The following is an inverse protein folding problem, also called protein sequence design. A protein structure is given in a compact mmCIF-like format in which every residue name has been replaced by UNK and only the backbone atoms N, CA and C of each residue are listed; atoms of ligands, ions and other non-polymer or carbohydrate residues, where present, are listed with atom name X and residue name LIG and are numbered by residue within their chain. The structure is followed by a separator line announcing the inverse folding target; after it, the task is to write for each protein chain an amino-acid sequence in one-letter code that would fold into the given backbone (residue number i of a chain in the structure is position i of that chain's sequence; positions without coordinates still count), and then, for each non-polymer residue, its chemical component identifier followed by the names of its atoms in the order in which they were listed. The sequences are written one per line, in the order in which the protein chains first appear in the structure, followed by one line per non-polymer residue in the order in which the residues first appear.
data_IF_850210878639
#
_entry.id   IF_850210878639
#
_cell.length_a   1.000
_cell.length_b   1.000
_cell.length_c   1.000
_cell.angle_alpha   90.00
_cell.angle_beta   90.00
_cell.angle_gamma   90.00
#
_symmetry.space_group_name_H-M   'P 1'
#
loop_
_entity.id
_entity.type
_entity.pdbx_description
1 polymer ?
#
# COMPACT_ATOMS: atom_id res chain seq x y z
N UNK A 1 13.31 13.30 7.29
CA UNK A 1 13.06 11.73 6.16
C UNK A 1 11.56 11.92 6.33
N UNK A 2 11.03 11.69 5.52
CA UNK A 2 9.75 11.68 5.17
C UNK A 2 8.99 9.89 5.06
N UNK A 3 8.33 10.01 6.22
CA UNK A 3 7.95 8.43 6.23
C UNK A 3 6.37 9.08 5.83
N UNK A 4 6.20 7.74 4.92
CA UNK A 4 4.89 7.18 4.61
C UNK A 4 4.10 6.21 5.23
N UNK A 5 3.07 5.90 5.73
CA UNK A 5 2.38 5.18 6.49
C UNK A 5 1.40 4.99 6.68
N UNK A 6 0.82 4.22 7.21
CA UNK A 6 -0.91 3.65 7.50
C UNK A 6 -1.87 4.07 6.32
N UNK A 7 -2.96 5.50 6.61
CA UNK A 7 -3.94 5.16 5.30
C UNK A 7 -3.46 5.96 4.02
N UNK A 8 -2.06 6.32 3.90
CA UNK A 8 -1.40 7.13 3.00
C UNK A 8 -1.14 5.67 2.10
N UNK A 9 -0.62 4.57 2.67
CA UNK A 9 -0.42 3.67 2.02
C UNK A 9 -1.64 2.78 1.57
N UNK A 10 -2.48 2.97 2.28
CA UNK A 10 -3.63 1.84 1.99
C UNK A 10 -4.43 2.63 0.74
N UNK A 11 -4.81 4.22 1.00
CA UNK A 11 -5.03 4.56 -0.13
C UNK A 11 -4.51 4.47 -1.03
N UNK A 12 -3.37 4.59 -1.51
CA UNK A 12 -2.50 4.56 -2.71
C UNK A 12 -2.38 2.72 -3.08
N UNK A 13 -2.01 2.02 -2.25
CA UNK A 13 -2.51 1.05 -2.81
C UNK A 13 -3.68 0.03 -3.23
N UNK A 14 -4.88 0.31 -2.45
CA UNK A 14 -6.28 0.27 -2.99
C UNK A 14 -6.15 0.81 -4.38
N UNK A 15 -5.66 2.28 -4.44
CA UNK A 15 -6.24 3.16 -5.81
C UNK A 15 -5.42 2.17 -7.22
N UNK A 16 -3.99 1.35 -7.05
CA UNK A 16 -3.41 1.11 -7.75
C UNK A 16 -3.13 -0.42 -8.04
N UNK A 17 -4.06 -1.07 -6.99
CA UNK A 17 -4.27 -2.62 -6.90
C UNK A 17 -4.68 -2.51 -8.51
N UNK A 18 -4.64 -3.77 -8.79
CA UNK A 18 -5.45 -4.65 -10.26
C UNK A 18 -5.98 -6.04 -9.78
N UNK A 19 -7.08 -6.04 -10.23
CA UNK A 19 -8.19 -7.07 -9.63
C UNK A 19 -8.07 -8.35 -10.64
N UNK A 20 -7.51 -9.28 -10.16
CA UNK A 20 -7.18 -11.14 -10.95
C UNK A 20 -8.35 -11.34 -11.73
N UNK A 21 -9.82 -11.07 -11.33
CA UNK A 21 -10.57 -11.49 -11.83
C UNK A 21 -11.19 -11.08 -12.61
N UNK A 22 -10.48 -9.96 -13.44
CA UNK A 22 -11.20 -9.64 -15.22
C UNK A 22 -10.32 -10.46 -16.10
N UNK A 23 -10.83 -11.03 -16.89
CA UNK A 23 -10.45 -11.50 -17.65
C UNK A 23 -9.85 -10.34 -18.63
N UNK A 24 -8.61 -10.62 -18.95
CA UNK A 24 -7.71 -10.12 -19.40
C UNK A 24 -7.72 -10.20 -21.40
N UNK A 25 -8.44 -10.33 -21.96
CA UNK A 25 -9.58 -10.60 -23.55
C UNK A 25 -9.66 -9.46 -23.74
N UNK A 26 -10.87 -9.02 -23.05
CA UNK A 26 -11.39 -7.39 -23.19
C UNK A 26 -11.04 -6.48 -22.35
N UNK A 27 -9.71 -5.73 -22.62
CA UNK A 27 -9.38 -4.46 -21.68
C UNK A 27 -10.29 -3.44 -22.57
N UNK A 28 -11.16 -2.86 -21.90
CA UNK A 28 -11.71 -1.28 -22.54
C UNK A 28 -10.75 -0.25 -22.82
N UNK A 29 -10.90 -0.15 -24.14
CA UNK A 29 -9.91 1.09 -25.02
C UNK A 29 -11.00 2.30 -24.51
N UNK A 30 -9.63 3.27 -23.92
CA UNK A 30 -9.81 5.08 -23.79
C UNK A 30 -8.82 5.76 -24.92
N UNK A 31 -9.24 6.61 -25.24
CA UNK A 31 -8.18 7.37 -25.74
C UNK A 31 -7.63 8.64 -25.28
N UNK A 32 -8.26 8.82 -23.99
CA UNK A 32 -7.67 9.70 -22.98
C UNK A 32 -8.13 9.46 -21.37
N UNK A 33 -7.38 9.85 -20.47
CA UNK A 33 -7.71 9.59 -19.08
C UNK A 33 -9.22 9.76 -18.72
N UNK A 34 -9.48 10.93 -19.30
CA UNK A 34 -11.09 11.66 -18.91
C UNK A 34 -12.25 10.95 -19.39
N UNK A 35 -11.84 10.21 -20.51
CA UNK A 35 -12.73 9.32 -20.95
C UNK A 35 -12.90 8.07 -20.18
N UNK A 36 -12.03 7.66 -19.47
CA UNK A 36 -11.83 6.35 -18.17
C UNK A 36 -12.31 6.92 -17.43
N UNK A 37 -12.00 8.11 -16.55
CA UNK A 37 -12.63 9.15 -15.63
C UNK A 37 -13.97 9.29 -15.96
N UNK A 38 -14.72 9.72 -16.45
CA UNK A 38 -16.29 9.50 -17.06
C UNK A 38 -16.63 8.13 -16.94
N UNK A 39 -16.21 7.77 -17.83
CA UNK A 39 -16.89 6.11 -17.60
C UNK A 39 -16.93 5.38 -16.01
N UNK A 40 -15.86 5.81 -15.01
CA UNK A 40 -15.83 5.13 -13.86
C UNK A 40 -17.10 6.24 -12.86
N UNK A 41 -16.85 7.19 -13.27
CA UNK A 41 -18.05 8.27 -12.56
C UNK A 41 -19.55 7.90 -12.93
N UNK A 42 -19.69 6.87 -14.12
CA UNK A 42 -20.97 6.78 -14.77
C UNK A 42 -21.12 5.04 -14.26
N UNK A 43 -20.30 4.94 -13.34
CA UNK A 43 -20.46 3.19 -12.88
C UNK A 43 -20.28 2.31 -14.07
N UNK A 44 -19.40 2.98 -15.08
CA UNK A 44 -18.95 1.61 -16.22
C UNK A 44 -17.85 0.90 -16.14
N UNK A 45 -16.81 1.47 -15.24
CA UNK A 45 -15.64 1.42 -14.60
C UNK A 45 -14.88 0.86 -13.85
N UNK A 46 -14.44 -0.03 -13.06
CA UNK A 46 -13.77 -0.04 -11.63
C UNK A 46 -12.55 0.59 -11.72
N UNK A 47 -11.86 1.41 -10.52
CA UNK A 47 -11.06 2.05 -10.60
C UNK A 47 -10.32 1.03 -10.85
N UNK A 48 -10.07 -0.76 -10.54
CA UNK A 48 -9.21 -1.48 -10.14
C UNK A 48 -9.21 -2.43 -11.38
N UNK A 49 -9.91 -2.08 -12.55
CA UNK A 49 -10.05 -2.64 -14.11
C UNK A 49 -8.96 -2.34 -14.62
N UNK A 50 -8.74 -3.56 -15.21
CA UNK A 50 -7.29 -3.52 -16.30
C UNK A 50 -8.01 -2.48 -17.63
N UNK A 51 -7.27 -1.92 -18.19
CA UNK A 51 -7.39 -0.90 -19.43
C UNK A 51 -6.44 -0.57 -20.43
N UNK A 52 -6.61 0.06 -21.53
CA UNK A 52 -5.73 0.81 -22.24
C UNK A 52 -6.12 1.92 -22.57
N UNK A 53 -5.11 2.55 -22.22
CA UNK A 53 -5.90 4.41 -22.25
C UNK A 53 -4.09 5.18 -22.45
N UNK A 54 -4.23 5.98 -23.25
CA UNK A 54 -3.48 6.96 -24.21
C UNK A 54 -3.26 8.14 -22.54
N UNK A 55 -1.97 8.00 -21.74
CA UNK A 55 -1.56 8.61 -20.62
C UNK A 55 0.19 9.36 -21.24
N UNK A 56 0.10 10.51 -20.88
CA UNK A 56 1.63 10.99 -20.97
C UNK A 56 2.02 10.62 -22.75
N UNK A 57 1.15 10.58 -23.79
CA UNK A 57 1.41 10.88 -25.10
C UNK A 57 1.93 9.34 -25.28
N UNK A 58 2.02 8.32 -24.21
CA UNK A 58 1.89 6.74 -24.99
C UNK A 58 0.71 5.94 -24.19
N UNK A 59 0.66 4.77 -25.11
CA UNK A 59 -0.44 3.82 -24.90
C UNK A 59 -0.09 2.73 -23.93
N UNK A 60 -0.63 2.92 -22.74
CA UNK A 60 -0.45 1.98 -21.17
C UNK A 60 -1.55 0.72 -21.11
N UNK A 61 -0.97 -0.40 -20.98
CA UNK A 61 -2.12 -1.41 -20.20
C UNK A 61 -2.10 -1.16 -18.92
N UNK A 62 -2.95 -0.33 -18.14
CA UNK A 62 -2.89 -0.22 -16.59
C UNK A 62 -4.05 -0.31 -16.32
N UNK A 63 -4.33 0.15 -14.59
CA UNK A 63 -6.00 0.52 -14.48
C UNK A 63 -5.77 2.04 -14.42
N UNK A 64 -7.54 2.73 -13.93
CA UNK A 64 -7.49 4.15 -14.30
C UNK A 64 -7.05 4.64 -12.92
N UNK A 65 -7.01 3.77 -11.92
CA UNK A 65 -6.45 3.66 -10.39
C UNK A 65 -5.31 4.36 -10.50
N UNK A 66 -4.22 3.47 -11.46
CA UNK A 66 -2.98 3.73 -11.87
C UNK A 66 -2.74 5.30 -12.82
N UNK A 67 -3.61 5.75 -13.32
CA UNK A 67 -4.17 6.90 -14.31
C UNK A 67 -3.67 7.77 -13.34
N UNK A 68 -4.94 8.19 -12.45
CA UNK A 68 -4.67 8.73 -11.09
C UNK A 68 -3.49 8.97 -10.45
N UNK A 69 -3.12 8.04 -10.09
CA UNK A 69 -1.76 8.00 -9.56
C UNK A 69 -0.85 8.82 -10.10
N UNK A 70 -0.74 8.66 -11.49
CA UNK A 70 0.54 9.35 -12.37
C UNK A 70 0.23 10.91 -12.61
N UNK A 71 -1.08 11.31 -12.00
CA UNK A 71 -1.56 12.49 -12.51
C UNK A 71 -1.02 13.47 -11.33
N UNK A 72 -0.43 12.74 -10.19
CA UNK A 72 -0.24 13.68 -8.75
C UNK A 72 1.82 13.75 -8.98
N UNK A 73 2.06 12.93 -9.93
CA UNK A 73 3.55 13.13 -10.28
C UNK A 73 3.90 14.30 -11.23
N UNK A 74 4.95 14.87 -11.15
CA UNK A 74 5.55 15.83 -12.16
C UNK A 74 5.28 14.75 -13.58
N UNK A 75 4.77 16.20 -14.55
CA UNK A 75 4.79 15.80 -15.65
C UNK A 75 5.73 14.91 -16.51
N UNK A 76 7.27 15.40 -16.16
CA UNK A 76 8.21 14.86 -17.30
C UNK A 76 8.49 13.41 -16.53
N UNK A 77 8.37 13.41 -15.23
CA UNK A 77 8.16 11.98 -14.33
C UNK A 77 7.75 10.49 -15.07
N UNK A 78 8.60 9.87 -15.27
CA UNK A 78 8.70 8.60 -15.60
C UNK A 78 7.00 7.90 -15.73
N UNK A 79 6.01 7.23 -16.14
CA UNK A 79 4.99 6.71 -16.04
C UNK A 79 4.98 5.32 -15.02
N UNK A 80 4.32 5.27 -14.27
CA UNK A 80 4.72 4.36 -12.81
C UNK A 80 3.22 3.70 -12.82
N UNK A 81 3.40 2.00 -13.89
CA UNK A 81 2.38 1.27 -13.89
C UNK A 81 2.50 0.09 -12.71
N UNK A 82 3.18 0.81 -11.37
CA UNK A 82 3.19 -0.68 -10.42
C UNK A 82 2.37 -0.19 -9.08
N UNK A 83 1.97 -1.54 -8.67
CA UNK A 83 0.80 -1.24 -7.79
C UNK A 83 1.84 -0.42 -6.63
N UNK A 84 1.20 0.39 -5.64
CA UNK A 84 1.57 1.39 -4.78
C UNK A 84 2.24 1.06 -3.16
N UNK A 85 3.31 -0.10 -2.54
CA UNK A 85 3.36 -0.25 -1.70
C UNK A 85 4.09 0.59 -1.48
N UNK A 86 3.94 0.67 0.44
CA UNK A 86 4.73 1.54 1.23
C UNK A 86 6.88 1.56 0.57
N UNK A 87 6.83 0.88 0.39
CA UNK A 87 8.64 0.44 -0.20
C UNK A 87 8.52 1.29 -1.81
N UNK A 88 7.45 1.09 -2.86
CA UNK A 88 7.71 1.51 -3.95
C UNK A 88 7.39 3.21 -3.43
N UNK A 89 5.86 3.49 -2.90
CA UNK A 89 5.66 4.94 -2.67
C UNK A 89 7.35 6.01 -1.95
N UNK A 90 7.71 4.81 -1.10
CA UNK A 90 9.08 5.51 -0.84
C UNK A 90 10.78 5.94 -2.33
N UNK A 91 10.07 5.12 -2.78
CA UNK A 91 11.00 4.84 -3.96
C UNK A 91 11.00 5.81 -5.10
N UNK A 92 9.45 5.73 -5.26
CA UNK A 92 9.19 7.26 -5.74
C UNK A 92 9.35 8.39 -5.35
N UNK A 93 8.98 8.84 -4.00
CA UNK A 93 9.66 10.16 -3.39
C UNK A 93 11.17 10.32 -3.46
N UNK A 94 11.83 9.10 -3.61
CA UNK A 94 13.06 9.34 -3.49
C UNK A 94 13.87 9.53 -4.72
N UNK A 95 13.03 9.32 -5.92
CA UNK A 95 13.29 9.68 -7.37
C UNK A 95 12.67 10.72 -7.55
N UNK A 96 11.85 11.37 -6.95
CA UNK A 96 11.37 12.62 -7.25
C UNK A 96 12.35 13.92 -6.51
N UNK A 97 12.66 13.71 -5.45
CA UNK A 97 13.55 14.50 -4.53
C UNK A 97 15.41 14.55 -5.31
N UNK A 98 15.32 13.31 -5.98
CA UNK A 98 17.08 13.17 -6.60
C UNK A 98 16.73 13.99 -7.68
N UNK A 99 15.88 14.16 -8.81
CA UNK A 99 15.39 15.39 -10.01
C UNK A 99 14.90 16.65 -9.23
N UNK A 100 14.04 16.94 -9.04
CA UNK A 100 13.27 17.76 -8.61
C UNK A 100 13.34 18.15 -7.11
N UNK A 101 14.18 17.90 -6.44
CA UNK A 101 14.40 18.75 -4.78
C UNK A 101 13.10 18.32 -3.66
N UNK A 102 13.49 19.42 -3.14
CA UNK A 102 13.23 18.92 -1.91
C UNK A 102 11.20 19.83 -1.88
N UNK A 103 11.49 20.77 -2.68
CA UNK A 103 10.37 21.50 -2.46
C UNK A 103 8.86 20.94 -3.81
N UNK A 104 9.71 20.16 -4.83
CA UNK A 104 8.18 19.51 -5.67
C UNK A 104 8.57 18.24 -5.14
N UNK A 105 8.83 17.66 -4.02
CA UNK A 105 8.72 16.21 -3.26
C UNK A 105 7.77 16.54 -1.98
N UNK A 106 7.61 17.67 -1.74
CA UNK A 106 6.83 18.40 -0.41
C UNK A 106 5.67 18.34 -0.84
N UNK A 107 5.71 19.00 -2.16
CA UNK A 107 4.08 19.24 -2.99
C UNK A 107 3.24 17.99 -3.77
N UNK A 108 4.30 16.84 -4.07
CA UNK A 108 4.13 15.41 -4.47
C UNK A 108 3.50 14.97 -3.20
N UNK A 109 4.24 15.23 -2.13
CA UNK A 109 3.64 14.27 -1.24
C UNK A 109 2.60 14.56 -0.39
N UNK A 110 2.25 15.92 -1.11
CA UNK A 110 0.65 16.42 -0.69
C UNK A 110 -0.58 16.32 -1.34
N UNK A 111 0.03 15.87 -2.27
CA UNK A 111 -0.72 15.66 -3.62
C UNK A 111 -0.89 14.11 -3.01
N UNK A 112 0.17 13.45 -3.00
CA UNK A 112 -0.05 11.80 -2.52
C UNK A 112 -0.61 11.54 -1.25
N UNK A 113 -0.76 12.49 -0.25
CA UNK A 113 -1.62 11.86 1.00
C UNK A 113 -2.88 12.70 0.51
N UNK A 114 -3.68 13.60 -0.12
CA UNK A 114 -4.35 13.66 -0.72
C UNK A 114 -5.47 12.76 -1.40
N UNK A 115 -4.75 12.26 -2.20
CA UNK A 115 -5.17 11.16 -3.17
C UNK A 115 -5.75 10.47 -2.38
N UNK A 116 -4.46 9.66 -1.67
CA UNK A 116 -5.15 8.31 -0.82
C UNK A 116 -5.49 8.39 0.45
N UNK A 117 -6.11 9.98 0.99
CA UNK A 117 -7.07 9.61 2.07
C UNK A 117 -8.81 9.80 1.48
N UNK A 118 -9.14 10.32 -0.15
CA UNK A 118 -9.59 9.81 -0.67
C UNK A 118 -10.06 8.64 -1.08
N UNK A 119 -9.51 8.02 -1.71
CA UNK A 119 -9.01 6.28 -1.92
C UNK A 119 -9.17 5.63 -0.92
N UNK A 120 -8.80 5.66 0.38
CA UNK A 120 -8.81 4.63 2.04
C UNK A 120 -10.26 5.16 2.38
N UNK A 121 -10.89 6.13 2.27
CA UNK A 121 -11.89 6.62 2.10
C UNK A 121 -13.40 5.58 1.73
N UNK A 122 -13.07 5.73 0.15
CA UNK A 122 -13.79 4.98 -1.11
C UNK A 122 -13.22 3.22 -0.88
N UNK A 123 -12.66 2.98 -0.43
CA UNK A 123 -12.34 1.39 -0.11
C UNK A 123 -12.83 1.21 0.98
N UNK A 124 -13.21 2.24 2.11
CA UNK A 124 -14.02 1.14 3.12
C UNK A 124 -13.53 0.44 3.86
N UNK A 125 -12.20 0.00 4.41
CA UNK A 125 -11.68 -1.50 4.68
C UNK A 125 -11.81 -0.72 6.14
N UNK A 126 -12.32 -1.91 6.75
CA UNK A 126 -12.33 -2.16 8.08
C UNK A 126 -12.18 -3.43 8.78
N UNK A 127 -11.90 -3.52 10.01
CA UNK A 127 -11.67 -4.37 10.53
C UNK A 127 -11.72 -4.55 12.38
N UNK A 128 -12.24 -5.68 11.86
CA UNK A 128 -13.16 -6.16 13.52
C UNK A 128 -12.92 -7.53 14.44
N UNK A 129 -12.42 -7.39 15.16
CA UNK A 129 -12.11 -8.73 16.25
C UNK A 129 -12.51 -10.26 15.45
N UNK A 130 -13.48 -10.54 15.15
CA UNK A 130 -13.86 -11.61 14.06
C UNK A 130 -13.16 -12.23 12.54
N UNK A 131 -12.41 -11.10 12.24
CA UNK A 131 -11.43 -10.82 11.30
C UNK A 131 -10.22 -11.38 11.14
N UNK A 132 -9.46 -11.30 12.60
CA UNK A 132 -8.32 -11.75 13.12
C UNK A 132 -8.88 -13.82 13.24
N UNK A 133 -8.28 -14.41 12.45
CA UNK A 133 -8.00 -15.70 12.65
C UNK A 133 -7.69 -16.26 13.44
N UNK A 134 -8.45 -16.94 14.72
CA UNK A 134 -7.51 -17.40 15.88
C UNK A 134 -6.91 -19.18 15.47
N UNK A 135 -5.22 -18.39 16.25
CA UNK A 135 -4.76 -20.13 15.79
C UNK A 135 -4.69 -21.03 16.24
N UNK A 136 -5.54 -22.27 16.31
CA UNK A 136 -5.55 -23.38 17.55
C UNK A 136 -4.74 -23.50 18.21
N UNK A 137 -3.32 -23.29 17.67
CA UNK A 137 -2.02 -24.15 18.35
C UNK A 137 -1.44 -22.46 19.31
N UNK A 138 -2.64 -21.68 19.08
CA UNK A 138 -1.79 -20.08 20.61
C UNK A 138 -1.74 -20.82 21.76
N UNK A 139 -2.73 -21.11 22.48
CA UNK A 139 -2.75 -21.85 23.67
C UNK A 139 -1.64 -22.79 23.47
N UNK A 140 -0.95 -23.35 23.05
CA UNK A 140 0.38 -24.69 23.31
C UNK A 140 1.14 -24.16 23.18
N UNK A 141 1.09 -22.66 22.15
CA UNK A 141 2.57 -21.92 22.12
C UNK A 141 2.77 -21.27 23.33
N UNK A 142 1.41 -20.37 23.94
CA UNK A 142 1.75 -19.37 25.21
C UNK A 142 1.95 -20.42 26.43
N UNK A 143 1.05 -21.11 26.73
CA UNK A 143 1.67 -22.76 27.60
C UNK A 143 3.33 -22.99 27.62
N UNK A 144 3.55 -23.05 26.53
CA UNK A 144 5.18 -23.67 26.30
C UNK A 144 5.94 -22.58 26.84
N UNK A 145 5.95 -21.47 26.35
CA UNK A 145 6.59 -20.21 26.53
C UNK A 145 6.24 -19.57 28.14
N UNK A 146 5.41 -20.09 28.37
CA UNK A 146 5.00 -19.74 30.41
C UNK A 146 5.89 -20.85 30.96
N UNK A 147 6.00 -21.91 30.36
CA UNK A 147 6.90 -22.99 31.20
C UNK A 147 8.34 -22.99 30.99
N UNK A 148 8.91 -21.92 30.14
CA UNK A 148 10.19 -22.07 29.61
C UNK A 148 10.10 -20.57 30.63
N UNK A 149 9.80 -19.16 30.85
CA UNK A 149 9.87 -18.30 31.70
C UNK A 149 9.69 -18.92 33.09
N UNK A 150 8.72 -19.45 33.68
CA UNK A 150 8.92 -20.29 35.13
C UNK A 150 9.52 -20.82 35.05
N UNK A 151 10.83 -21.57 34.41
CA UNK A 151 11.88 -22.37 34.35
C UNK A 151 13.18 -21.41 34.67
N UNK A 152 12.85 -20.69 33.67
CA UNK A 152 14.15 -19.24 33.90
C UNK A 152 14.00 -18.33 34.96
N UNK A 153 12.98 -18.75 35.30
CA UNK A 153 12.92 -17.68 36.93
C UNK A 153 13.51 -18.43 38.06
N UNK A 154 12.87 -19.68 37.79
CA UNK A 154 13.56 -20.59 39.26
C UNK A 154 14.65 -20.83 39.48
N UNK A 155 14.95 -20.86 37.83
CA UNK A 155 17.24 -20.54 37.71
C UNK A 155 17.32 -19.34 38.29
N UNK A 156 17.08 -18.41 38.24
CA UNK A 156 17.61 -17.45 38.62
C UNK A 156 17.18 -16.83 40.31
N UNK A 157 16.22 -17.71 40.85
CA UNK A 157 15.66 -17.17 42.30
C UNK A 157 16.89 -18.49 43.08
N UNK A 158 17.26 -19.61 42.48
CA UNK A 158 18.41 -20.42 42.87
C UNK A 158 19.67 -19.45 42.70
N UNK A 159 19.76 -18.72 41.91
CA UNK A 159 21.21 -18.12 41.85
C UNK A 159 22.03 -18.70 41.09
N UNK A 160 21.26 -19.51 40.13
CA UNK A 160 22.17 -20.03 39.24
C UNK A 160 22.27 -19.28 37.62
N UNK A 161 21.62 -18.71 37.39
CA UNK A 161 21.83 -17.68 36.48
C UNK A 161 21.87 -16.11 36.99
N UNK A 162 22.51 -15.74 35.82
CA UNK A 162 22.47 -13.38 36.39
C UNK A 162 21.15 -13.15 36.06
N UNK A 163 21.01 -12.10 36.44
CA UNK A 163 20.16 -10.67 36.01
C UNK A 163 20.15 -10.82 34.27
N UNK A 164 21.57 -10.84 33.67
CA UNK A 164 21.62 -10.70 32.20
C UNK A 164 21.60 -11.89 31.61
N UNK A 165 21.90 -12.95 32.24
CA UNK A 165 21.31 -13.98 31.90
C UNK A 165 19.67 -14.39 31.63
N UNK A 166 19.46 -14.00 32.58
CA UNK A 166 17.32 -14.06 32.95
C UNK A 166 16.93 -13.09 31.47
N UNK A 167 17.33 -12.20 31.03
CA UNK A 167 16.94 -11.28 30.14
C UNK A 167 17.48 -11.66 28.49
N UNK A 168 18.43 -12.24 28.42
CA UNK A 168 18.57 -13.01 27.01
C UNK A 168 18.66 -14.02 26.83
#
# INVERSE_FOLDING_TARGET
VLSISQDIVLGNYYLTYEKPSVQTEHRAVFANSRDAELAYDMGRLHLQSPIRVRAKGEIHNTTLGRVFFNEILPDDFPYNNNVQTKKELKKVLAQIFDRYGAEETAKTADRMKGLAFRFATVAAVSTGKDDYVHLDQTEEIIQEGDKHAALIADQYDQGLITDDERYN
#
